data_IF_808473723398
#
_entry.id   IF_808473723398
#
_cell.length_a   1.000
_cell.length_b   1.000
_cell.length_c   1.000
_cell.angle_alpha   90.00
_cell.angle_beta   90.00
_cell.angle_gamma   90.00
#
_symmetry.space_group_name_H-M   'P 1'
#
loop_
_entity.id
_entity.type
_entity.pdbx_description
1 polymer ?
#
# COMPACT_ATOMS: atom_id res chain seq x y z
N UNK A 1 27.05 22.07 -20.85
CA UNK A 1 26.87 21.32 -19.98
C UNK A 1 25.90 22.38 -19.17
N UNK A 2 24.52 22.47 -19.37
CA UNK A 2 24.03 23.37 -18.90
C UNK A 2 23.22 23.62 -17.62
N UNK A 3 24.04 23.98 -16.50
CA UNK A 3 23.46 24.32 -15.11
C UNK A 3 22.13 24.63 -14.75
N UNK A 4 21.66 23.22 -14.00
CA UNK A 4 19.95 23.28 -14.80
C UNK A 4 19.72 24.50 -13.04
N UNK A 5 19.86 25.39 -12.91
CA UNK A 5 19.23 26.65 -12.31
C UNK A 5 17.87 26.36 -11.90
N UNK A 6 17.41 25.39 -10.93
CA UNK A 6 15.86 24.77 -10.94
C UNK A 6 15.29 26.35 -10.00
N UNK A 7 14.42 26.73 -10.52
CA UNK A 7 13.91 28.30 -9.86
C UNK A 7 13.22 26.93 -8.44
N UNK A 8 12.53 27.94 -7.34
CA UNK A 8 12.28 27.34 -6.37
C UNK A 8 11.27 26.99 -6.54
N UNK A 9 10.34 27.59 -7.65
CA UNK A 9 8.84 27.27 -8.09
C UNK A 9 8.73 25.89 -8.70
N UNK A 10 9.73 25.64 -9.68
CA UNK A 10 10.26 24.35 -10.10
C UNK A 10 10.59 23.41 -9.38
N UNK A 11 11.60 23.52 -8.38
CA UNK A 11 11.92 22.16 -7.56
C UNK A 11 10.51 21.86 -6.85
N UNK A 12 9.63 22.85 -6.22
CA UNK A 12 8.47 22.56 -5.19
C UNK A 12 7.08 21.65 -6.46
N UNK A 13 7.04 22.17 -7.37
CA UNK A 13 6.33 21.35 -8.38
C UNK A 13 7.01 19.58 -8.54
N UNK A 14 8.20 19.47 -8.72
CA UNK A 14 8.85 18.36 -8.96
C UNK A 14 9.07 17.72 -7.65
N UNK A 15 8.86 18.40 -6.24
CA UNK A 15 8.76 17.26 -5.37
C UNK A 15 7.69 16.87 -5.01
N UNK A 16 6.33 17.75 -5.19
CA UNK A 16 5.34 17.32 -5.92
C UNK A 16 4.74 16.32 -6.17
N UNK A 17 5.22 16.17 -7.74
CA UNK A 17 4.88 14.67 -8.62
C UNK A 17 5.89 13.81 -7.76
N UNK A 18 6.98 14.33 -7.60
CA UNK A 18 7.40 12.94 -6.98
C UNK A 18 6.99 12.69 -5.83
N UNK A 19 6.25 12.97 -4.62
CA UNK A 19 5.69 12.74 -3.32
C UNK A 19 4.14 11.92 -4.16
N UNK A 20 3.84 12.13 -5.02
CA UNK A 20 2.39 11.65 -5.50
C UNK A 20 2.33 10.11 -6.33
N UNK A 21 3.88 10.33 -6.69
CA UNK A 21 4.13 8.79 -7.29
C UNK A 21 5.17 8.27 -6.26
N UNK A 22 5.61 8.62 -5.71
CA UNK A 22 6.00 7.50 -4.83
C UNK A 22 4.86 7.09 -3.38
N UNK A 23 3.73 7.82 -3.53
CA UNK A 23 2.43 7.56 -2.60
C UNK A 23 1.45 6.73 -3.55
N UNK A 24 1.43 6.57 -4.82
CA UNK A 24 0.81 5.60 -5.95
C UNK A 24 1.45 4.52 -6.00
N UNK A 25 2.79 4.24 -6.34
CA UNK A 25 3.74 3.26 -5.78
C UNK A 25 3.39 2.62 -4.65
N UNK A 26 3.95 3.20 -3.27
CA UNK A 26 3.77 2.28 -2.22
C UNK A 26 2.49 1.76 -1.97
N UNK A 27 1.05 2.53 -2.71
CA UNK A 27 -0.21 1.88 -2.12
C UNK A 27 -0.88 0.39 -3.48
N UNK A 28 0.23 1.07 -4.62
CA UNK A 28 0.18 -0.53 -5.36
C UNK A 28 0.66 -2.06 -4.32
N UNK A 29 1.84 -1.23 -3.82
CA UNK A 29 3.02 -2.39 -3.42
C UNK A 29 1.90 -3.33 -2.07
N UNK A 30 1.33 -2.43 -1.23
CA UNK A 30 0.29 -2.35 -0.51
C UNK A 30 -0.98 -3.25 -1.00
N UNK A 31 -1.12 -3.19 -2.08
CA UNK A 31 -2.53 -3.85 -2.29
C UNK A 31 -2.12 -5.25 -2.46
N UNK A 32 -0.94 -5.32 -3.75
CA UNK A 32 -0.34 -6.72 -3.80
C UNK A 32 -0.15 -7.20 -2.71
N UNK A 33 0.41 -6.81 -2.11
CA UNK A 33 1.00 -7.70 -0.52
C UNK A 33 -0.80 -8.31 0.54
N UNK A 34 -1.65 -6.91 0.32
CA UNK A 34 -2.86 -7.24 1.24
C UNK A 34 -3.41 -8.21 0.18
N UNK A 35 -3.15 -8.60 -0.91
CA UNK A 35 -3.99 -9.47 -1.97
C UNK A 35 -3.56 -10.67 -1.51
N UNK A 36 -2.23 -10.82 -1.74
CA UNK A 36 -1.19 -12.29 -1.54
C UNK A 36 -1.83 -12.66 0.13
N UNK A 37 -1.60 -11.64 0.81
CA UNK A 37 -1.68 -12.57 2.37
C UNK A 37 -3.23 -12.64 2.78
N UNK A 38 -4.03 -12.01 1.99
CA UNK A 38 -5.18 -12.78 2.67
C UNK A 38 -5.85 -13.57 1.76
N UNK A 39 -5.45 -13.84 0.57
CA UNK A 39 -5.62 -15.08 -0.37
C UNK A 39 -5.66 -16.24 0.08
N UNK A 40 -3.64 -16.07 0.53
CA UNK A 40 -3.04 -17.14 1.36
C UNK A 40 -3.97 -17.31 2.99
N UNK A 41 -4.17 -16.77 3.27
CA UNK A 41 -5.14 -17.29 4.19
C UNK A 41 -6.40 -17.56 4.30
N UNK A 42 -7.05 -16.91 3.85
CA UNK A 42 -8.57 -17.12 3.73
C UNK A 42 -8.77 -18.28 2.45
N UNK A 43 -8.80 -18.29 1.47
CA UNK A 43 -9.25 -18.92 0.26
C UNK A 43 -8.01 -19.93 0.14
N UNK A 44 -8.79 -21.66 1.30
CA UNK A 44 -8.17 -22.74 0.49
C UNK A 44 -8.55 -23.38 -0.25
N UNK A 45 -9.56 -23.61 -1.17
CA UNK A 45 -10.01 -24.36 -1.93
C UNK A 45 -10.38 -23.09 -3.17
N UNK A 46 -9.27 -22.80 -4.49
CA UNK A 46 -10.08 -21.89 -5.41
C UNK A 46 -11.07 -22.54 -6.23
N UNK A 47 -12.04 -22.17 -6.54
CA UNK A 47 -13.34 -22.36 -7.40
C UNK A 47 -13.83 -21.48 -7.92
N UNK A 48 -12.99 -19.82 -8.64
CA UNK A 48 -13.38 -19.18 -9.03
C UNK A 48 -14.46 -17.67 -8.76
N UNK A 49 -14.62 -18.17 -7.39
CA UNK A 49 -15.63 -17.35 -6.84
C UNK A 49 -15.55 -17.64 -5.55
N UNK A 50 -14.96 -16.51 -4.39
CA UNK A 50 -14.73 -16.28 -3.21
C UNK A 50 -17.06 -16.88 -2.66
N UNK A 51 -16.88 -17.63 -1.72
CA UNK A 51 -17.82 -18.07 -1.18
C UNK A 51 -17.95 -16.86 0.21
N UNK A 52 -19.32 -17.28 0.42
CA UNK A 52 -19.65 -15.77 1.87
C UNK A 52 -18.47 -16.23 3.32
N UNK A 53 -18.28 -17.36 3.30
CA UNK A 53 -17.00 -17.44 4.25
C UNK A 53 -15.83 -16.58 4.16
N UNK A 54 -15.38 -17.25 2.62
CA UNK A 54 -14.16 -16.38 1.92
C UNK A 54 -14.19 -15.15 2.17
N UNK A 55 -15.21 -14.48 1.72
CA UNK A 55 -15.79 -12.74 1.90
C UNK A 55 -15.45 -12.17 2.89
N UNK A 56 -15.81 -12.74 4.33
CA UNK A 56 -16.41 -12.21 5.25
C UNK A 56 -14.81 -12.41 5.84
N UNK A 57 -14.24 -13.49 5.88
CA UNK A 57 -12.98 -13.86 6.35
C UNK A 57 -11.68 -12.16 5.50
N UNK A 58 -11.68 -12.62 4.05
CA UNK A 58 -11.00 -11.48 3.30
C UNK A 58 -11.17 -9.96 3.87
N UNK A 59 -12.61 -9.56 3.73
CA UNK A 59 -13.13 -8.55 4.60
C UNK A 59 -12.50 -8.41 6.02
N UNK A 60 -12.18 -9.12 6.92
CA UNK A 60 -11.27 -9.26 7.84
C UNK A 60 -10.14 -8.77 7.73
N UNK A 61 -9.54 -9.84 7.82
CA UNK A 61 -8.22 -10.12 7.08
C UNK A 61 -7.70 -8.80 6.73
N UNK A 62 -8.19 -7.85 5.80
CA UNK A 62 -7.67 -6.63 5.03
C UNK A 62 -8.08 -5.55 6.03
N UNK A 63 -9.18 -5.27 6.59
CA UNK A 63 -8.56 -4.77 8.05
C UNK A 63 -8.01 -4.71 9.16
N UNK A 64 -7.84 -6.11 9.51
CA UNK A 64 -7.00 -6.33 10.89
C UNK A 64 -5.20 -6.26 9.84
N UNK A 65 -4.95 -6.50 8.76
CA UNK A 65 -3.66 -6.17 8.05
C UNK A 65 -3.49 -4.34 8.02
N UNK A 66 -4.07 -3.66 8.00
CA UNK A 66 -4.03 -2.24 7.77
C UNK A 66 -4.14 -1.78 9.09
N UNK A 67 -4.97 -1.98 10.17
CA UNK A 67 -4.37 -2.18 11.36
C UNK A 67 -3.14 -2.53 12.16
N UNK A 68 -2.48 -3.74 11.70
CA UNK A 68 -0.98 -4.19 12.45
C UNK A 68 -0.09 -3.33 11.60
N UNK A 69 -0.55 -3.03 10.26
CA UNK A 69 0.62 -2.36 9.13
C UNK A 69 0.44 -0.87 10.08
N UNK A 70 -0.45 0.01 10.82
CA UNK A 70 -0.55 0.77 11.23
C UNK A 70 0.30 1.13 12.42
N UNK A 71 0.25 0.41 13.71
CA UNK A 71 1.01 0.04 14.54
C UNK A 71 2.11 -0.23 14.51
N UNK A 72 3.11 -0.97 13.24
CA UNK A 72 4.19 -1.26 13.05
C UNK A 72 4.80 0.01 12.63
N UNK A 73 4.31 0.15 11.77
CA UNK A 73 4.80 1.68 11.35
C UNK A 73 4.82 2.48 11.88
N UNK A 74 3.72 2.90 13.15
CA UNK A 74 3.88 4.12 14.87
C UNK A 74 5.00 3.34 15.34
N UNK A 75 5.37 2.08 15.42
CA UNK A 75 6.45 2.08 16.30
C UNK A 75 7.79 2.03 15.72
N UNK A 76 7.94 1.82 13.82
CA UNK A 76 9.14 2.43 13.39
C UNK A 76 9.68 3.52 13.68
N UNK A 77 8.92 4.54 13.62
CA UNK A 77 8.67 5.91 13.07
C UNK A 77 9.30 5.97 14.70
N UNK A 78 9.22 5.63 15.58
CA UNK A 78 9.02 6.05 17.25
C UNK A 78 10.39 5.27 17.87
N UNK A 79 11.60 4.62 17.59
CA UNK A 79 12.43 4.06 17.81
C UNK A 79 13.51 5.30 17.00
#
# INVERSE_FOLDING_TARGET
>A
MSDTEITPTEQNELRMRYRQETMAQAMEELSVNIQMKCFEKCVSKPNGKLDSKQQNCVALCVNRYIDTLNVVSQTMVST
#
